data_IF_872734344394
#
_entry.id   IF_872734344394
#
_cell.length_a   1.000
_cell.length_b   1.000
_cell.length_c   1.000
_cell.angle_alpha   90.00
_cell.angle_beta   90.00
_cell.angle_gamma   90.00
#
_symmetry.space_group_name_H-M   'P 1'
#
loop_
_entity.id
_entity.type
_entity.pdbx_description
1 polymer ?
#
# COMPACT_ATOMS: atom_id res chain seq x y z
N UNK A 1 -33.49 23.68 33.67
CA UNK A 1 -32.30 22.81 34.09
C UNK A 1 -32.13 22.77 32.25
N UNK A 2 -31.47 23.48 31.66
CA UNK A 2 -31.02 23.95 30.33
C UNK A 2 -29.40 23.09 30.22
N UNK A 3 -29.39 22.29 29.06
CA UNK A 3 -28.95 21.57 29.07
C UNK A 3 -28.28 22.45 27.22
N UNK A 4 -27.36 23.17 27.28
CA UNK A 4 -27.39 23.94 25.90
C UNK A 4 -25.80 23.05 25.51
N UNK A 5 -26.07 22.01 24.88
CA UNK A 5 -24.79 21.46 23.83
C UNK A 5 -24.53 22.73 23.37
N UNK A 6 -22.85 23.05 23.67
CA UNK A 6 -22.23 24.12 23.33
C UNK A 6 -21.56 23.69 22.10
N UNK A 7 -21.65 24.57 21.06
CA UNK A 7 -21.35 24.14 19.48
C UNK A 7 -20.02 24.10 19.19
N UNK A 8 -19.37 22.86 19.58
CA UNK A 8 -18.06 22.29 19.46
C UNK A 8 -17.63 22.99 17.71
N UNK A 9 -16.38 23.71 18.03
CA UNK A 9 -15.72 23.88 17.13
C UNK A 9 -15.84 22.71 15.73
N UNK A 10 -15.86 22.91 15.02
CA UNK A 10 -15.96 21.55 14.06
C UNK A 10 -14.32 20.93 13.72
N UNK A 11 -14.28 20.27 13.56
CA UNK A 11 -12.84 19.74 13.80
C UNK A 11 -12.07 20.12 12.52
N UNK A 12 -10.65 20.71 12.49
CA UNK A 12 -10.11 21.60 11.46
C UNK A 12 -10.18 20.96 10.04
N UNK A 13 -10.30 21.61 9.20
CA UNK A 13 -10.26 20.73 7.83
C UNK A 13 -9.09 20.17 6.74
N UNK A 14 -7.71 20.05 7.65
CA UNK A 14 -7.30 18.71 7.51
C UNK A 14 -7.36 17.30 8.50
N UNK A 15 -8.30 17.40 9.65
CA UNK A 15 -8.88 16.81 10.85
C UNK A 15 -9.99 15.70 9.59
N UNK A 16 -10.49 16.65 9.26
CA UNK A 16 -11.79 16.24 8.01
C UNK A 16 -10.88 15.48 7.30
N UNK A 17 -10.07 16.00 5.99
CA UNK A 17 -9.16 15.21 5.26
C UNK A 17 -8.13 14.12 5.50
N UNK A 18 -7.84 14.44 6.84
CA UNK A 18 -7.34 13.31 7.42
C UNK A 18 -8.44 11.99 7.33
N UNK A 19 -9.63 12.29 7.88
CA UNK A 19 -10.60 11.42 8.19
C UNK A 19 -10.95 10.29 6.93
N UNK A 20 -11.60 11.64 5.82
CA UNK A 20 -11.59 11.27 4.77
C UNK A 20 -10.90 10.36 3.68
N UNK A 21 -9.12 10.47 3.77
CA UNK A 21 -8.08 10.08 3.32
C UNK A 21 -8.17 8.72 3.70
N UNK A 22 -8.57 8.33 5.30
CA UNK A 22 -8.67 6.84 5.38
C UNK A 22 -9.93 6.16 5.73
N UNK A 23 -10.32 7.08 4.61
CA UNK A 23 -11.66 6.51 4.58
C UNK A 23 -12.17 5.83 3.02
N UNK A 24 -11.11 6.13 2.10
CA UNK A 24 -11.27 5.84 0.52
C UNK A 24 -10.14 5.01 0.76
N UNK A 25 -10.60 2.80 0.56
CA UNK A 25 -9.48 2.26 0.76
C UNK A 25 -8.18 2.46 -0.27
N UNK A 26 -7.22 2.48 0.57
CA UNK A 26 -5.66 2.56 -0.49
C UNK A 26 -5.56 1.42 -1.17
N UNK A 27 -5.86 1.04 -1.99
CA UNK A 27 -5.48 -0.59 -2.80
C UNK A 27 -4.05 -0.71 -3.35
N UNK A 28 -3.71 -0.85 -2.93
CA UNK A 28 -2.10 -1.13 -3.73
C UNK A 28 -2.08 -2.50 -5.27
N UNK A 29 -2.38 -1.75 -6.37
CA UNK A 29 -2.66 -2.81 -7.33
C UNK A 29 -0.75 -3.52 -7.79
N UNK A 30 -0.74 -4.61 -7.68
CA UNK A 30 0.23 -6.19 -7.78
C UNK A 30 1.06 -5.79 -9.18
N UNK A 31 -0.03 -5.16 -10.16
CA UNK A 31 0.52 -5.31 -11.88
C UNK A 31 -0.09 -5.81 -12.42
N UNK A 32 -0.70 -7.37 -11.68
CA UNK A 32 -1.72 -8.23 -12.81
C UNK A 32 -3.04 -8.39 -12.73
N UNK A 33 -3.55 -7.85 -13.70
CA UNK A 33 -5.30 -7.61 -13.84
C UNK A 33 -6.20 -8.65 -12.93
N UNK A 34 -5.62 -9.78 -13.45
CA UNK A 34 -6.23 -11.06 -12.72
C UNK A 34 -5.76 -11.11 -11.47
N UNK A 35 -4.85 -10.91 -10.94
CA UNK A 35 -4.68 -10.70 -9.56
C UNK A 35 -5.17 -9.53 -8.69
N UNK A 36 -5.08 -9.02 -9.64
CA UNK A 36 -6.14 -7.84 -8.62
C UNK A 36 -7.53 -7.66 -8.18
N UNK A 37 -7.52 -7.90 -9.52
CA UNK A 37 -9.55 -8.85 -9.60
C UNK A 37 -9.42 -9.64 -8.73
N UNK A 38 -8.68 -10.94 -8.44
CA UNK A 38 -9.44 -11.83 -7.41
C UNK A 38 -8.75 -11.13 -5.82
N UNK A 39 -8.24 -10.18 -5.38
CA UNK A 39 -7.95 -9.03 -4.28
C UNK A 39 -9.27 -8.30 -4.37
N UNK A 40 -9.73 -8.10 -4.91
CA UNK A 40 -10.79 -6.32 -5.14
C UNK A 40 -10.34 -5.36 -5.32
N UNK A 41 -9.23 -5.56 -6.32
CA UNK A 41 -8.63 -4.03 -6.46
C UNK A 41 -7.57 -3.92 -6.43
N UNK A 42 -6.66 -4.53 -5.58
CA UNK A 42 -4.97 -4.86 -4.71
C UNK A 42 -5.20 -5.63 -3.60
N UNK A 43 -3.60 -5.06 -3.03
CA UNK A 43 -3.74 -4.92 -1.68
C UNK A 43 -4.27 -3.90 -1.07
N UNK A 44 -4.85 -4.30 -0.01
CA UNK A 44 -5.40 -3.26 0.87
C UNK A 44 -4.48 -2.84 1.95
N UNK A 45 -4.40 -1.48 1.86
CA UNK A 45 -3.53 -0.88 2.44
C UNK A 45 -3.97 -0.17 3.90
N UNK A 46 -5.08 -0.10 4.50
CA UNK A 46 -5.53 0.47 5.32
C UNK A 46 -5.67 -0.22 6.84
N UNK A 47 -6.13 -1.44 6.34
CA UNK A 47 -6.73 -2.58 7.89
C UNK A 47 -6.11 -3.55 7.80
N UNK A 48 -4.60 -4.23 8.37
CA UNK A 48 -4.31 -5.13 8.66
C UNK A 48 -3.19 -5.73 7.97
N UNK A 49 -2.33 -6.78 7.94
CA UNK A 49 -1.32 -7.19 7.40
C UNK A 49 -1.31 -8.29 6.52
N UNK A 50 -0.92 -8.26 5.22
CA UNK A 50 -1.05 -9.27 4.11
C UNK A 50 0.17 -10.20 4.32
N UNK A 51 0.02 -11.67 3.98
CA UNK A 51 1.04 -12.65 4.34
C UNK A 51 1.45 -13.44 3.28
N UNK A 52 2.15 -13.33 2.41
CA UNK A 52 3.02 -13.87 1.02
C UNK A 52 3.55 -15.17 1.36
N UNK A 53 2.79 -16.37 1.50
CA UNK A 53 3.57 -17.87 2.21
C UNK A 53 3.40 -18.69 0.64
N UNK A 54 4.59 -19.99 0.78
CA UNK A 54 4.81 -20.65 -0.27
C UNK A 54 5.97 -21.08 -0.36
N UNK A 55 6.46 -22.30 -0.98
CA UNK A 55 7.47 -22.85 -1.00
C UNK A 55 8.51 -21.72 -1.50
N UNK A 56 10.15 -22.32 -1.05
CA UNK A 56 11.20 -21.62 -1.76
C UNK A 56 11.24 -21.53 -3.64
N UNK A 57 11.27 -20.08 -4.47
CA UNK A 57 10.99 -20.24 -6.01
C UNK A 57 9.51 -20.16 -6.02
N UNK A 58 8.85 -19.98 -4.97
CA UNK A 58 7.31 -19.53 -6.13
C UNK A 58 7.22 -18.15 -6.19
N UNK A 59 8.23 -17.22 -6.31
CA UNK A 59 8.10 -15.81 -6.44
C UNK A 59 7.56 -14.83 -5.60
N UNK A 60 7.21 -15.11 -4.09
CA UNK A 60 7.60 -14.37 -3.16
C UNK A 60 8.39 -13.48 -2.71
N UNK A 61 9.76 -13.41 -2.80
CA UNK A 61 10.66 -11.94 -3.07
C UNK A 61 10.25 -11.41 -4.26
N UNK A 62 9.90 -11.60 -5.27
CA UNK A 62 10.39 -11.02 -6.85
C UNK A 62 8.63 -10.45 -6.78
N UNK A 63 7.42 -10.67 -6.09
CA UNK A 63 6.21 -10.23 -5.75
C UNK A 63 6.52 -9.43 -5.22
N UNK A 64 7.39 -8.92 -3.77
CA UNK A 64 7.77 -7.50 -2.96
C UNK A 64 8.60 -6.76 -3.50
N UNK A 65 9.63 -7.81 -4.53
CA UNK A 65 9.92 -6.29 -4.77
C UNK A 65 9.28 -5.21 -6.23
N UNK A 66 8.40 -6.24 -6.89
CA UNK A 66 6.90 -5.51 -7.41
C UNK A 66 6.64 -4.61 -6.56
N UNK A 67 6.30 -4.77 -5.25
CA UNK A 67 5.09 -4.01 -4.98
C UNK A 67 6.14 -3.11 -4.49
N UNK A 68 7.37 -2.78 -4.43
CA UNK A 68 8.09 -1.79 -3.74
C UNK A 68 8.20 -0.37 -4.26
N UNK A 69 8.08 -1.34 -5.99
CA UNK A 69 8.28 -0.01 -6.94
C UNK A 69 6.56 0.39 -7.62
N UNK A 70 5.95 -0.41 -7.03
CA UNK A 70 4.35 -0.02 -7.77
C UNK A 70 4.16 0.65 -6.59
N UNK A 71 4.06 0.86 -5.06
CA UNK A 71 4.02 1.59 -4.04
C UNK A 71 4.18 3.20 -4.36
N UNK A 72 5.57 3.47 -5.23
CA UNK A 72 5.96 4.79 -5.64
C UNK A 72 5.15 5.22 -6.82
N UNK A 73 4.04 4.43 -7.09
CA UNK A 73 3.24 5.15 -9.06
C UNK A 73 2.39 6.06 -8.32
N UNK A 74 2.03 6.99 -8.94
CA UNK A 74 0.86 7.52 -8.89
C UNK A 74 -0.24 7.13 -8.37
N UNK A 75 -1.23 7.41 -8.01
CA UNK A 75 -2.68 6.48 -7.66
C UNK A 75 -3.08 6.30 -8.49
N UNK A 76 -3.07 7.23 -10.14
CA UNK A 76 -3.97 6.97 -11.37
C UNK A 76 -3.16 5.43 -12.07
N UNK A 77 -2.01 5.22 -11.75
CA UNK A 77 -1.26 3.88 -12.35
C UNK A 77 -1.48 2.85 -11.21
N UNK A 78 -2.16 2.64 -9.80
CA UNK A 78 -2.78 2.11 -8.68
C UNK A 78 -1.40 1.61 -8.19
N UNK A 79 -0.82 2.87 -7.61
CA UNK A 79 0.19 3.20 -6.91
C UNK A 79 -0.26 3.76 -5.68
N UNK A 80 0.36 4.21 -4.58
CA UNK A 80 0.10 4.80 -3.56
C UNK A 80 1.16 6.39 -3.59
N UNK A 81 1.99 7.07 -4.45
CA UNK A 81 2.94 8.11 -4.43
C UNK A 81 3.40 8.51 -3.39
N UNK A 82 4.15 7.10 -2.81
CA UNK A 82 5.05 7.12 -1.38
C UNK A 82 5.78 5.84 -1.76
N UNK A 83 6.53 6.20 -0.39
CA UNK A 83 7.92 5.30 -0.25
C UNK A 83 7.86 4.41 0.13
N UNK A 84 8.67 2.91 -0.29
CA UNK A 84 8.31 1.93 0.11
C UNK A 84 9.68 1.53 1.29
N UNK A 85 10.05 0.62 1.72
CA UNK A 85 10.89 0.03 3.00
C UNK A 85 10.86 -1.67 2.88
N UNK A 86 12.05 -2.10 2.63
CA UNK A 86 12.03 -3.36 2.44
C UNK A 86 13.25 -4.17 3.62
N UNK A 87 12.23 -4.53 4.75
CA UNK A 87 13.48 -4.98 6.20
C UNK A 87 13.79 -7.27 5.39
N UNK A 88 14.65 -7.08 5.01
CA UNK A 88 15.36 -8.08 4.22
C UNK A 88 16.18 -9.21 5.78
N UNK A 89 16.12 -10.18 5.02
CA UNK A 89 16.99 -10.98 6.29
C UNK A 89 18.05 -11.91 5.56
N UNK A 90 17.89 -12.07 4.09
CA UNK A 90 18.86 -12.87 3.55
C UNK A 90 20.17 -11.90 2.67
N UNK A 91 20.44 -12.42 1.88
CA UNK A 91 21.85 -11.55 1.30
C UNK A 91 21.37 -10.49 0.32
N UNK A 92 22.33 -9.63 0.12
CA UNK A 92 21.74 -8.21 0.11
C UNK A 92 21.79 -7.54 -1.77
N UNK A 93 22.49 -8.67 -2.26
CA UNK A 93 23.39 -8.38 -3.51
C UNK A 93 22.27 -8.83 -4.60
N UNK A 94 21.33 -9.96 -4.12
CA UNK A 94 20.42 -10.29 -5.14
C UNK A 94 19.05 -9.59 -5.70
N UNK A 95 18.84 -8.91 -4.55
CA UNK A 95 17.98 -7.64 -4.77
C UNK A 95 17.82 -6.74 -4.99
N UNK A 96 19.29 -5.92 -4.91
CA UNK A 96 19.94 -4.51 -6.05
C UNK A 96 19.27 -4.85 -7.13
N UNK A 97 19.85 -6.27 -7.77
CA UNK A 97 20.52 -6.17 -9.02
C UNK A 97 19.09 -6.15 -9.64
N UNK A 98 18.04 -7.00 -9.20
CA UNK A 98 16.80 -7.35 -9.53
C UNK A 98 15.56 -6.59 -9.62
N UNK A 99 15.57 -5.02 -8.63
CA UNK A 99 14.85 -4.45 -8.21
C UNK A 99 15.38 -3.01 -9.55
N UNK A 100 16.22 -3.04 -9.64
CA UNK A 100 17.01 -2.23 -11.08
C UNK A 100 16.42 -2.80 -12.64
N UNK A 101 16.24 -4.13 -12.23
CA UNK A 101 16.10 -4.90 -13.59
C UNK A 101 14.30 -4.30 -13.86
N UNK A 102 13.78 -4.59 -13.10
CA UNK A 102 12.60 -4.29 -12.90
C UNK A 102 11.54 -2.88 -12.50
N UNK A 103 12.85 -2.20 -12.42
CA UNK A 103 12.32 -0.32 -12.24
C UNK A 103 13.02 0.13 -13.99
N UNK A 104 13.77 -0.23 -14.99
CA UNK A 104 13.84 -0.23 -15.85
C UNK A 104 12.83 -0.59 -16.89
#
# INVERSE_FOLDING_TARGET
IGMATLGGVPPPDWERASAMALRTPRQLSIGCPILDHLLGGGIETQHGIVEIAGQSGAGKSQLVLQLLLRAQLPIEHGGLAGGAVLLHTGTESAITNRLTQLAL
#
